data_IF_781685684138
#
_entry.id   IF_781685684138
#
_cell.length_a   1.000
_cell.length_b   1.000
_cell.length_c   1.000
_cell.angle_alpha   90.00
_cell.angle_beta   90.00
_cell.angle_gamma   90.00
#
_symmetry.space_group_name_H-M   'P 1'
#
loop_
_entity.id
_entity.type
_entity.pdbx_description
1 polymer ?
#
# COMPACT_ATOMS: atom_id res chain seq x y z
N UNK A 1 8.27 45.11 -59.42
CA UNK A 1 8.58 45.58 -58.39
C UNK A 1 10.21 45.10 -57.84
N UNK A 2 10.67 46.31 -58.08
CA UNK A 2 12.52 45.83 -57.55
C UNK A 2 12.57 45.69 -56.31
N UNK A 3 13.17 44.33 -56.02
CA UNK A 3 13.57 44.51 -54.19
C UNK A 3 14.73 44.04 -54.36
N UNK A 4 14.98 44.44 -53.14
CA UNK A 4 16.79 44.73 -53.16
C UNK A 4 17.10 42.87 -52.76
N UNK A 5 18.57 43.19 -53.27
CA UNK A 5 18.98 41.67 -53.28
C UNK A 5 18.94 40.93 -51.70
N UNK A 6 19.46 41.82 -50.46
CA UNK A 6 18.90 41.58 -49.58
C UNK A 6 18.05 40.99 -48.86
N UNK A 7 16.56 41.75 -48.81
CA UNK A 7 15.58 42.07 -48.79
C UNK A 7 14.70 40.57 -49.43
N UNK A 8 15.00 40.51 -50.25
CA UNK A 8 14.84 39.19 -51.14
C UNK A 8 15.35 37.93 -50.71
N UNK A 9 16.85 37.48 -50.45
CA UNK A 9 17.24 36.54 -49.24
C UNK A 9 16.59 36.38 -48.00
N UNK A 10 16.39 37.32 -47.39
CA UNK A 10 15.49 37.60 -46.11
C UNK A 10 14.52 36.62 -46.17
N UNK A 11 13.86 37.49 -47.25
CA UNK A 11 12.19 36.65 -47.22
C UNK A 11 11.97 35.64 -47.78
N UNK A 12 13.17 35.25 -48.51
CA UNK A 12 13.22 33.64 -49.13
C UNK A 12 13.67 32.75 -47.80
N UNK A 13 14.54 33.40 -47.12
CA UNK A 13 15.39 32.52 -45.91
C UNK A 13 14.07 32.59 -44.80
N UNK A 14 12.91 33.63 -44.64
CA UNK A 14 11.50 33.60 -43.96
C UNK A 14 10.97 32.75 -43.90
N UNK A 15 10.63 32.23 -45.90
CA UNK A 15 9.74 31.41 -46.10
C UNK A 15 9.98 29.73 -45.76
N UNK A 16 11.29 29.83 -45.72
CA UNK A 16 12.15 28.76 -45.65
C UNK A 16 11.59 27.96 -44.05
N UNK A 17 11.96 29.03 -43.20
CA UNK A 17 11.80 29.03 -41.93
C UNK A 17 10.30 28.72 -41.47
N UNK A 18 9.11 29.45 -41.98
CA UNK A 18 7.88 29.20 -42.20
C UNK A 18 7.40 27.68 -42.37
N UNK A 19 7.93 27.11 -43.18
CA UNK A 19 8.13 25.69 -43.98
C UNK A 19 8.12 24.88 -42.77
N UNK A 20 9.30 24.97 -42.24
CA UNK A 20 10.12 24.39 -41.19
C UNK A 20 8.91 24.19 -39.94
N UNK A 21 8.85 25.55 -39.44
CA UNK A 21 8.04 25.97 -38.23
C UNK A 21 6.77 25.36 -38.37
N UNK A 22 5.99 25.59 -39.44
CA UNK A 22 4.82 25.30 -39.92
C UNK A 22 4.64 23.38 -39.68
N UNK A 23 5.94 23.02 -40.09
CA UNK A 23 5.81 21.10 -40.47
C UNK A 23 6.36 20.48 -38.88
N UNK A 24 6.87 21.80 -38.24
CA UNK A 24 7.14 21.20 -36.55
C UNK A 24 5.69 21.73 -35.72
N UNK A 25 5.17 22.64 -36.05
CA UNK A 25 4.13 22.19 -35.64
C UNK A 25 2.57 21.53 -36.13
N UNK A 26 2.43 20.72 -37.29
CA UNK A 26 2.05 19.64 -37.56
C UNK A 26 2.26 18.53 -36.55
N UNK A 27 3.72 18.32 -36.40
CA UNK A 27 4.33 16.67 -35.56
C UNK A 27 3.86 17.41 -33.90
N UNK A 28 3.79 18.40 -34.19
CA UNK A 28 3.79 18.63 -32.11
C UNK A 28 1.87 18.29 -32.07
N UNK A 29 1.46 18.99 -33.08
CA UNK A 29 -0.54 18.79 -32.72
C UNK A 29 -0.69 17.24 -32.92
N UNK A 30 0.02 16.62 -33.53
CA UNK A 30 0.03 15.09 -34.04
C UNK A 30 0.25 14.17 -32.90
N UNK A 31 1.05 15.14 -32.12
CA UNK A 31 2.12 14.30 -30.83
C UNK A 31 0.80 14.48 -30.03
N UNK A 32 0.28 15.48 -29.51
CA UNK A 32 -0.81 16.26 -28.27
C UNK A 32 -2.03 15.44 -28.72
N UNK A 33 -2.83 15.36 -30.15
CA UNK A 33 -3.77 14.41 -30.71
C UNK A 33 -3.40 12.70 -29.85
N UNK A 34 -2.74 12.43 -30.10
CA UNK A 34 -2.31 10.96 -29.56
C UNK A 34 -2.48 11.03 -28.28
N UNK A 35 -2.08 11.32 -27.32
CA UNK A 35 -2.54 11.82 -25.87
C UNK A 35 -3.82 11.27 -25.46
N UNK A 36 -3.62 10.03 -24.51
CA UNK A 36 -5.06 9.82 -23.88
C UNK A 36 -4.73 9.64 -22.47
N UNK A 37 -5.25 10.20 -21.69
CA UNK A 37 -6.23 10.66 -20.42
C UNK A 37 -6.89 9.11 -19.83
N UNK A 38 -6.47 8.57 -19.22
CA UNK A 38 -7.36 7.45 -18.67
C UNK A 38 -7.94 8.07 -17.27
N UNK A 39 -8.70 7.75 -16.72
CA UNK A 39 -9.48 8.03 -15.89
C UNK A 39 -9.75 6.86 -14.88
N UNK A 40 -10.01 6.61 -13.37
CA UNK A 40 -10.19 5.78 -12.76
C UNK A 40 -11.56 4.65 -12.88
N UNK A 41 -12.68 5.59 -13.84
CA UNK A 41 -13.72 4.75 -14.31
C UNK A 41 -13.52 4.20 -15.75
N UNK A 42 -12.25 3.90 -16.09
CA UNK A 42 -11.53 3.90 -17.70
C UNK A 42 -12.20 4.60 -18.92
N UNK A 43 -12.47 5.48 -18.10
CA UNK A 43 -13.13 6.58 -19.31
C UNK A 43 -11.99 7.50 -19.93
N UNK A 44 -11.95 7.70 -21.51
CA UNK A 44 -10.62 8.03 -21.86
C UNK A 44 -11.13 9.15 -22.67
N UNK A 45 -10.15 10.65 -22.04
CA UNK A 45 -10.05 11.67 -22.45
C UNK A 45 -8.94 12.30 -23.92
N UNK A 46 -9.04 12.70 -24.74
CA UNK A 46 -8.26 12.59 -25.93
C UNK A 46 -8.18 14.58 -25.67
N UNK A 47 -6.81 15.11 -26.23
CA UNK A 47 -6.54 16.69 -26.35
C UNK A 47 -7.38 17.21 -27.27
N UNK A 48 -8.20 17.57 -27.66
CA UNK A 48 -8.69 18.04 -28.86
C UNK A 48 -8.02 19.40 -29.26
N UNK A 49 -7.46 19.44 -30.72
CA UNK A 49 -6.62 20.23 -31.63
C UNK A 49 -7.13 20.74 -32.89
N UNK A 50 -8.53 20.30 -33.33
CA UNK A 50 -9.05 20.35 -33.86
C UNK A 50 -8.75 22.63 -34.42
N UNK A 51 -9.23 23.09 -33.76
CA UNK A 51 -9.08 24.98 -34.19
C UNK A 51 -7.63 25.21 -34.09
N UNK A 52 -6.68 24.48 -33.07
CA UNK A 52 -5.34 24.73 -33.85
C UNK A 52 -4.77 24.21 -34.50
N UNK A 53 -5.74 23.34 -35.51
CA UNK A 53 -5.09 22.85 -36.59
C UNK A 53 -5.77 23.16 -37.76
N UNK A 54 -6.82 23.62 -37.51
CA UNK A 54 -7.64 25.02 -38.83
C UNK A 54 -6.53 26.13 -38.52
N UNK A 55 -6.22 26.64 -37.33
CA UNK A 55 -5.30 27.92 -37.62
C UNK A 55 -3.99 27.97 -38.21
N UNK A 56 -3.58 26.38 -38.49
CA UNK A 56 -2.61 26.41 -38.81
C UNK A 56 -2.34 25.89 -40.11
N UNK A 57 -3.71 25.76 -40.95
CA UNK A 57 -3.86 25.62 -42.20
C UNK A 57 -4.16 27.13 -42.99
N UNK A 58 -4.54 27.71 -41.89
CA UNK A 58 -4.86 29.11 -42.41
C UNK A 58 -3.09 30.03 -42.58
N UNK A 59 -2.09 29.83 -41.89
CA UNK A 59 -0.73 30.10 -42.22
C UNK A 59 -0.22 29.45 -43.21
N UNK A 60 -0.71 28.49 -43.42
CA UNK A 60 0.01 27.74 -44.92
C UNK A 60 -0.50 28.24 -45.80
N UNK A 61 -2.02 28.73 -46.15
CA UNK A 61 -2.58 29.59 -46.96
C UNK A 61 -1.61 30.80 -47.03
N UNK A 62 -1.34 31.71 -45.82
CA UNK A 62 -0.54 32.81 -46.03
C UNK A 62 1.22 32.87 -46.62
N UNK A 63 1.99 31.22 -46.14
CA UNK A 63 3.03 30.90 -46.69
C UNK A 63 2.72 30.34 -48.03
N UNK A 64 1.65 29.94 -48.40
CA UNK A 64 1.47 29.71 -49.93
C UNK A 64 1.10 31.24 -50.78
N UNK A 65 0.85 32.13 -50.50
CA UNK A 65 0.76 33.70 -51.06
C UNK A 65 1.91 34.35 -50.92
N UNK A 66 2.33 34.38 -50.02
CA UNK A 66 4.26 35.03 -49.89
C UNK A 66 4.90 34.51 -50.70
N UNK A 67 4.97 33.10 -51.20
CA UNK A 67 5.80 32.20 -51.80
C UNK A 67 5.41 32.55 -53.53
N UNK A 68 3.98 32.79 -53.35
CA UNK A 68 4.08 32.75 -55.28
C UNK A 68 4.04 34.86 -55.52
N UNK A 69 4.09 35.51 -54.37
CA UNK A 69 4.29 36.57 -54.64
C UNK A 69 6.12 37.04 -54.70
N UNK A 70 6.78 36.09 -53.71
CA UNK A 70 8.22 36.17 -54.11
C UNK A 70 8.38 35.85 -55.46
N UNK A 71 8.34 34.45 -55.87
CA UNK A 71 8.52 34.17 -57.01
C UNK A 71 8.09 34.89 -58.21
N UNK A 72 6.96 35.77 -57.82
CA UNK A 72 6.97 37.08 -59.42
C UNK A 72 8.02 38.26 -59.20
N UNK A 73 8.80 37.99 -58.46
CA UNK A 73 9.78 38.87 -57.92
C UNK A 73 11.02 38.46 -58.86
N UNK A 74 11.98 39.41 -59.18
CA UNK A 74 12.61 38.93 -60.16
C UNK A 74 14.53 38.39 -59.08
N UNK A 75 15.02 37.20 -59.26
CA UNK A 75 15.60 36.68 -57.95
C UNK A 75 17.00 37.43 -58.19
N UNK A 76 17.81 37.50 -57.21
CA UNK A 76 18.86 38.03 -57.48
C UNK A 76 20.78 37.40 -58.38
N UNK A 77 21.12 38.13 -59.22
CA UNK A 77 21.52 38.04 -60.35
C UNK A 77 23.14 37.40 -59.77
N UNK A 78 23.47 37.34 -58.41
CA UNK A 78 24.64 37.02 -57.89
C UNK A 78 24.74 35.47 -57.44
N UNK A 79 25.68 35.02 -57.85
CA UNK A 79 26.06 33.84 -57.40
C UNK A 79 26.48 33.54 -56.14
N UNK A 80 25.46 32.80 -55.09
CA UNK A 80 25.82 33.32 -53.92
C UNK A 80 24.77 31.71 -52.62
N UNK A 81 25.38 31.78 -51.93
CA UNK A 81 24.47 30.54 -50.88
C UNK A 81 24.23 30.60 -49.24
N UNK A 82 23.33 30.51 -49.12
CA UNK A 82 22.41 30.99 -47.69
C UNK A 82 22.79 29.50 -46.85
N UNK A 83 21.91 29.40 -45.69
CA UNK A 83 21.62 28.36 -44.72
C UNK A 83 20.20 28.95 -43.72
N UNK A 84 19.56 27.78 -43.82
CA UNK A 84 17.82 28.22 -42.83
C UNK A 84 18.54 28.44 -41.33
N UNK A 85 19.57 27.80 -41.30
CA UNK A 85 19.59 28.02 -39.73
C UNK A 85 21.44 27.92 -39.39
N UNK A 86 21.80 29.37 -39.58
CA UNK A 86 23.04 29.73 -39.09
C UNK A 86 23.96 28.58 -37.92
N UNK A 87 22.83 28.39 -36.34
CA UNK A 87 23.52 28.20 -35.83
C UNK A 87 22.99 26.90 -35.29
N UNK A 88 23.10 25.60 -35.89
CA UNK A 88 22.23 23.85 -36.31
C UNK A 88 22.48 23.37 -34.96
N UNK A 89 21.82 22.31 -34.33
CA UNK A 89 22.53 21.32 -33.27
C UNK A 89 22.61 20.34 -34.64
N UNK A 90 23.79 19.25 -33.49
CA UNK A 90 24.17 18.35 -34.58
C UNK A 90 22.80 17.19 -34.97
N UNK A 91 23.05 16.75 -36.09
CA UNK A 91 21.82 15.88 -36.35
C UNK A 91 20.49 16.39 -36.90
N UNK A 92 20.34 17.97 -36.73
CA UNK A 92 19.01 18.47 -36.82
C UNK A 92 19.33 18.69 -38.49
N UNK A 93 18.33 18.72 -39.54
CA UNK A 93 17.96 18.99 -40.58
C UNK A 93 17.68 20.68 -41.04
N UNK A 94 18.58 20.65 -41.79
CA UNK A 94 18.78 22.44 -41.82
C UNK A 94 18.82 22.17 -44.09
N UNK A 95 18.59 23.16 -44.39
CA UNK A 95 18.59 23.68 -45.82
C UNK A 95 19.88 24.56 -46.32
N UNK A 96 20.36 24.00 -47.34
CA UNK A 96 21.58 25.04 -47.62
C UNK A 96 20.71 25.32 -48.99
N UNK A 97 20.54 26.60 -49.47
CA UNK A 97 20.41 26.81 -50.87
C UNK A 97 21.03 27.88 -51.35
N UNK A 98 20.46 28.60 -52.08
CA UNK A 98 21.40 29.50 -52.83
C UNK A 98 20.88 30.20 -54.26
N UNK A 99 21.41 31.21 -55.18
CA UNK A 99 21.16 31.62 -56.62
C UNK A 99 21.96 31.38 -57.40
N UNK A 100 22.27 30.55 -58.62
CA UNK A 100 22.81 30.41 -59.60
C UNK A 100 22.75 30.67 -60.95
N UNK A 101 22.27 32.14 -60.64
CA UNK A 101 21.77 32.76 -62.10
C UNK A 101 22.89 32.48 -63.64
N UNK A 102 22.18 31.71 -64.69
CA UNK A 102 23.12 31.02 -65.47
C UNK A 102 24.13 29.86 -65.01
N UNK A 103 24.13 29.16 -64.31
CA UNK A 103 25.01 28.30 -63.97
C UNK A 103 24.14 26.97 -65.04
N UNK A 104 24.72 26.08 -65.46
CA UNK A 104 24.71 24.93 -65.59
C UNK A 104 25.00 23.60 -64.41
N UNK A 105 25.62 23.87 -63.63
CA UNK A 105 26.24 22.73 -62.69
C UNK A 105 26.03 23.82 -61.30
N UNK A 106 25.79 23.18 -60.32
CA UNK A 106 26.28 23.74 -58.68
C UNK A 106 26.93 22.28 -58.11
N UNK A 107 28.15 23.30 -57.69
CA UNK A 107 28.47 22.18 -56.47
C UNK A 107 28.74 22.79 -55.17
N UNK A 108 28.34 22.21 -54.27
CA UNK A 108 28.02 22.58 -52.94
C UNK A 108 29.13 21.93 -52.07
N UNK A 109 30.45 22.43 -51.41
CA UNK A 109 31.08 22.08 -50.72
C UNK A 109 30.96 22.43 -48.97
N UNK A 110 31.13 21.22 -48.39
CA UNK A 110 30.65 21.48 -46.78
C UNK A 110 32.08 20.71 -46.32
N UNK A 111 32.59 21.68 -45.70
CA UNK A 111 33.90 21.09 -44.96
C UNK A 111 35.22 20.58 -46.29
N UNK A 112 35.10 20.65 -47.23
CA UNK A 112 35.57 20.15 -48.36
C UNK A 112 35.03 18.90 -48.56
N UNK A 113 34.08 18.17 -48.19
CA UNK A 113 32.75 17.11 -48.99
C UNK A 113 31.97 17.95 -50.02
N UNK A 114 32.14 17.30 -51.29
CA UNK A 114 31.51 17.97 -52.57
C UNK A 114 30.18 17.47 -52.48
N UNK A 115 29.08 18.18 -52.87
CA UNK A 115 27.44 17.71 -53.13
C UNK A 115 26.99 18.48 -54.19
N UNK A 116 26.01 18.12 -55.10
CA UNK A 116 25.17 17.93 -56.27
C UNK A 116 24.07 18.49 -56.30
N UNK A 117 23.96 19.53 -55.88
CA UNK A 117 22.23 19.88 -55.67
C UNK A 117 21.68 20.14 -57.25
N UNK A 118 20.83 19.73 -57.29
CA UNK A 118 19.61 20.20 -58.67
C UNK A 118 19.50 21.55 -58.99
N UNK A 119 19.92 21.78 -60.20
CA UNK A 119 19.91 23.22 -60.28
C UNK A 119 18.93 23.48 -61.01
N UNK A 120 17.41 24.48 -60.55
CA UNK A 120 16.43 24.60 -61.33
C UNK A 120 16.01 26.10 -61.18
N UNK A 121 15.54 26.91 -62.78
CA UNK A 121 15.26 28.54 -62.52
C UNK A 121 16.62 29.18 -61.91
N UNK A 122 17.45 28.80 -62.15
CA UNK A 122 18.59 29.20 -61.69
C UNK A 122 19.12 29.17 -59.70
N UNK A 123 18.33 28.46 -58.95
CA UNK A 123 17.90 28.30 -57.97
C UNK A 123 18.79 26.80 -57.38
N UNK A 124 19.35 26.81 -56.37
CA UNK A 124 19.92 25.24 -55.63
C UNK A 124 18.60 25.06 -54.40
N UNK A 125 18.78 23.95 -53.87
CA UNK A 125 18.35 23.50 -52.71
C UNK A 125 19.42 22.19 -52.23
N UNK A 126 19.77 22.05 -51.09
CA UNK A 126 20.52 20.95 -50.58
C UNK A 126 20.20 20.83 -49.51
N UNK A 127 18.98 19.65 -48.86
CA UNK A 127 18.71 19.07 -47.43
C UNK A 127 20.20 18.48 -46.57
N UNK A 128 20.60 19.13 -45.31
CA UNK A 128 21.70 18.83 -44.94
C UNK A 128 21.51 18.49 -43.50
N UNK A 129 22.46 17.82 -43.36
CA UNK A 129 22.34 17.02 -41.62
C UNK A 129 23.69 17.38 -40.81
N UNK A 130 24.36 18.13 -40.53
CA UNK A 130 25.74 17.78 -39.64
C UNK A 130 26.23 16.64 -38.93
N UNK A 131 26.87 15.63 -39.09
CA UNK A 131 27.06 14.65 -38.46
C UNK A 131 27.90 14.59 -37.05
N UNK A 132 28.66 15.64 -36.67
CA UNK A 132 29.35 15.98 -35.96
C UNK A 132 28.93 17.43 -35.91
N UNK A 133 29.68 17.85 -34.19
CA UNK A 133 29.67 19.49 -33.92
C UNK A 133 30.77 19.73 -34.13
N UNK A 134 30.66 21.69 -34.23
CA UNK A 134 32.04 22.23 -35.21
C UNK A 134 31.53 23.48 -35.51
N UNK A 135 32.95 23.73 -36.05
CA UNK A 135 32.59 24.90 -36.93
C UNK A 135 32.83 24.29 -38.62
N UNK A 136 31.92 24.62 -39.41
CA UNK A 136 32.14 24.30 -40.74
C UNK A 136 31.98 25.32 -41.68
N UNK A 137 32.80 25.35 -42.68
CA UNK A 137 32.74 25.95 -43.56
C UNK A 137 31.81 25.87 -45.05
N UNK A 138 31.03 26.27 -45.39
CA UNK A 138 30.22 26.53 -46.82
C UNK A 138 30.41 27.26 -47.86
N UNK A 139 30.28 26.67 -48.67
CA UNK A 139 30.45 27.38 -50.25
C UNK A 139 30.22 26.46 -51.24
N UNK A 140 29.40 27.23 -52.76
CA UNK A 140 29.19 26.59 -53.90
C UNK A 140 30.20 27.06 -54.79
N UNK A 141 30.42 25.86 -55.86
CA UNK A 141 30.85 26.33 -57.02
C UNK A 141 30.13 26.25 -58.38
N UNK A 142 30.16 27.44 -58.90
CA UNK A 142 29.08 26.94 -60.32
C UNK A 142 29.81 27.44 -61.40
N UNK A 143 29.28 26.42 -62.57
CA UNK A 143 29.91 26.20 -63.82
C UNK A 143 28.87 26.34 -64.50
N UNK A 144 29.27 27.47 -65.47
CA UNK A 144 28.52 27.56 -66.95
C UNK A 144 29.88 27.48 -68.00
N UNK A 145 29.39 28.12 -69.35
CA UNK A 145 29.83 27.97 -70.86
C UNK A 145 31.60 28.46 -70.30
N UNK A 146 31.43 30.14 -69.73
CA UNK A 146 32.70 30.80 -68.75
C UNK A 146 33.72 30.33 -68.16
N UNK A 147 33.19 29.39 -67.43
CA UNK A 147 34.03 28.62 -66.42
C UNK A 147 33.85 28.31 -65.07
N UNK A 148 34.34 28.59 -63.93
CA UNK A 148 33.98 28.26 -62.48
C UNK A 148 33.90 29.06 -61.88
N UNK A 149 32.99 29.70 -61.06
CA UNK A 149 32.60 30.43 -60.34
C UNK A 149 32.34 30.56 -58.66
N UNK A 150 32.73 30.94 -57.46
CA UNK A 150 32.58 30.60 -56.54
C UNK A 150 31.86 31.41 -55.69
N UNK A 151 31.05 31.23 -55.09
CA UNK A 151 30.00 32.26 -54.12
C UNK A 151 30.84 32.76 -52.76
N UNK A 152 29.94 33.47 -52.14
CA UNK A 152 30.34 33.62 -50.72
C UNK A 152 30.63 32.04 -49.95
N UNK A 153 31.27 32.35 -48.30
CA UNK A 153 31.78 31.30 -48.02
C UNK A 153 30.82 31.69 -46.38
N UNK A 154 30.19 30.45 -46.13
CA UNK A 154 29.87 30.68 -44.54
C UNK A 154 30.35 30.02 -43.61
N UNK A 155 30.41 30.10 -42.29
CA UNK A 155 31.15 29.37 -40.94
C UNK A 155 29.83 29.34 -40.39
N UNK A 156 29.26 28.20 -39.92
CA UNK A 156 28.65 27.64 -39.40
C UNK A 156 29.07 27.11 -38.12
N UNK A 157 28.61 27.19 -36.74
CA UNK A 157 28.43 26.62 -35.98
C UNK A 157 28.15 25.67 -35.27
N UNK A 158 28.06 24.37 -35.16
CA UNK A 158 27.33 23.27 -35.04
C UNK A 158 27.18 22.78 -33.74
N UNK A 159 25.84 22.76 -32.44
CA UNK A 159 26.13 22.86 -31.33
C UNK A 159 25.22 21.17 -30.92
N UNK A 160 26.11 20.55 -29.66
CA UNK A 160 24.68 19.87 -29.17
C UNK A 160 23.40 20.01 -29.06
N UNK A 161 22.96 19.15 -28.85
CA UNK A 161 21.63 18.66 -28.47
C UNK A 161 21.32 19.20 -27.49
N UNK A 162 20.42 20.09 -26.99
CA UNK A 162 20.13 20.18 -25.47
C UNK A 162 19.59 19.07 -25.11
N UNK A 163 19.67 18.79 -23.78
CA UNK A 163 19.11 17.81 -22.46
C UNK A 163 18.94 18.65 -21.47
N UNK A 164 17.43 17.97 -21.00
CA UNK A 164 16.69 18.08 -19.41
C UNK A 164 16.57 17.44 -18.50
N UNK A 165 16.98 17.53 -17.68
CA UNK A 165 16.35 16.00 -16.43
C UNK A 165 15.32 16.51 -15.51
N UNK A 166 14.16 15.24 -15.85
CA UNK A 166 12.60 15.59 -15.07
C UNK A 166 12.69 14.24 -14.27
N UNK A 167 12.55 14.89 -12.93
CA UNK A 167 12.78 13.99 -11.94
C UNK A 167 11.95 14.16 -10.77
N UNK A 168 11.72 13.26 -10.05
CA UNK A 168 10.65 13.22 -8.57
C UNK A 168 11.37 12.06 -7.71
N UNK A 169 11.25 13.00 -6.57
CA UNK A 169 11.10 12.39 -5.38
C UNK A 169 9.78 11.19 -5.01
N UNK A 170 9.60 9.78 -4.90
CA UNK A 170 8.48 9.12 -4.80
C UNK A 170 9.12 8.68 -2.82
N UNK A 171 8.23 9.13 -2.26
CA UNK A 171 7.77 8.76 -0.80
C UNK A 171 7.28 7.33 -0.62
N UNK A 172 8.37 6.69 -0.14
CA UNK A 172 7.09 4.79 0.66
C UNK A 172 7.89 4.63 1.17
N UNK A 173 8.26 3.38 2.08
CA UNK A 173 8.75 2.76 2.92
C UNK A 173 10.51 2.95 3.01
N UNK A 174 10.63 3.47 1.32
CA UNK A 174 12.29 3.68 0.57
C UNK A 174 12.36 4.84 0.14
N UNK A 175 12.94 6.01 0.07
CA UNK A 175 13.56 6.98 -1.06
C UNK A 175 13.44 6.78 -2.16
N UNK A 176 12.75 6.51 -2.97
CA UNK A 176 12.75 6.69 -4.51
C UNK A 176 12.91 7.45 -5.16
N UNK A 177 14.05 7.53 -6.27
CA UNK A 177 13.81 8.92 -7.39
C UNK A 177 13.94 8.27 -8.51
N UNK A 178 12.48 8.88 -9.45
CA UNK A 178 12.42 8.14 -10.94
C UNK A 178 12.31 9.81 -11.75
N UNK A 179 12.54 9.19 -13.07
CA UNK A 179 12.85 10.67 -13.95
C UNK A 179 13.13 9.91 -15.45
N UNK A 180 13.25 11.30 -15.97
CA UNK A 180 13.44 10.97 -17.78
C UNK A 180 14.81 12.23 -17.74
N UNK A 181 15.64 11.61 -18.69
CA UNK A 181 16.47 12.27 -19.29
C UNK A 181 15.99 12.69 -20.96
N UNK A 182 15.55 13.80 -21.19
CA UNK A 182 14.85 14.14 -22.30
C UNK A 182 15.68 15.18 -23.69
N UNK A 183 15.96 14.84 -24.85
CA UNK A 183 16.36 15.82 -25.79
C UNK A 183 15.93 16.78 -25.99
N UNK A 184 16.20 17.89 -26.58
CA UNK A 184 15.34 19.21 -27.11
C UNK A 184 14.08 18.62 -27.79
N UNK A 185 13.71 17.77 -28.25
CA UNK A 185 12.50 17.90 -28.66
C UNK A 185 11.15 16.52 -27.75
N UNK A 186 12.55 16.27 -26.72
CA UNK A 186 11.37 15.80 -25.94
C UNK A 186 11.52 14.42 -25.68
N UNK A 187 12.50 13.64 -26.55
CA UNK A 187 12.65 12.30 -26.88
C UNK A 187 13.45 12.00 -25.57
N UNK A 188 13.23 10.54 -25.06
CA UNK A 188 14.40 10.00 -24.08
C UNK A 188 15.66 9.59 -24.83
N UNK A 189 16.91 10.02 -23.76
CA UNK A 189 18.03 9.65 -24.44
C UNK A 189 18.50 8.66 -23.88
N UNK A 190 18.43 7.38 -24.76
CA UNK A 190 18.67 6.02 -24.84
C UNK A 190 19.92 5.93 -24.39
N UNK A 191 19.82 5.11 -23.28
CA UNK A 191 21.00 4.15 -22.83
C UNK A 191 22.49 4.80 -22.34
N UNK A 192 22.21 6.25 -21.87
CA UNK A 192 23.47 6.91 -21.38
C UNK A 192 23.88 7.39 -20.03
N UNK A 193 25.07 7.11 -19.38
CA UNK A 193 25.08 6.94 -18.11
C UNK A 193 24.62 8.48 -17.53
N UNK A 194 24.18 7.91 -16.57
CA UNK A 194 23.95 9.65 -15.31
C UNK A 194 24.27 9.46 -13.91
N UNK A 195 24.56 10.53 -13.30
CA UNK A 195 25.07 10.43 -11.84
C UNK A 195 23.89 11.36 -11.22
N UNK A 196 23.73 10.70 -9.60
CA UNK A 196 22.93 10.99 -8.92
C UNK A 196 23.71 11.43 -7.76
N UNK A 197 23.98 12.76 -7.09
CA UNK A 197 24.65 12.79 -6.04
C UNK A 197 24.31 13.34 -5.28
N UNK A 198 23.61 12.72 -4.04
CA UNK A 198 23.09 12.89 -2.37
C UNK A 198 24.10 12.77 -1.50
N UNK A 199 24.57 13.87 -0.75
CA UNK A 199 25.34 14.39 0.07
C UNK A 199 26.91 13.86 -0.34
N UNK A 200 27.59 12.97 0.58
CA UNK A 200 28.93 12.39 0.23
C UNK A 200 29.10 11.37 -0.89
N UNK A 201 27.06 10.86 -1.05
CA UNK A 201 27.35 9.43 -1.81
C UNK A 201 26.85 9.89 -3.08
N UNK A 202 27.56 8.88 -3.86
CA UNK A 202 27.00 9.01 -5.67
C UNK A 202 26.77 7.68 -6.29
N UNK A 203 25.74 8.28 -6.45
CA UNK A 203 24.69 6.95 -7.47
C UNK A 203 25.04 6.91 -8.89
N UNK A 204 25.67 5.57 -9.70
CA UNK A 204 25.70 5.54 -10.89
C UNK A 204 24.21 5.01 -11.68
N UNK A 205 23.48 5.61 -12.67
CA UNK A 205 22.50 5.05 -13.15
C UNK A 205 22.54 5.07 -14.32
N UNK A 206 21.95 3.90 -15.58
CA UNK A 206 21.81 3.95 -16.64
C UNK A 206 20.20 4.57 -17.57
N UNK A 207 20.28 5.37 -18.42
CA UNK A 207 18.90 5.46 -18.73
C UNK A 207 18.47 4.41 -19.74
N UNK A 208 16.95 4.20 -19.54
CA UNK A 208 16.26 3.07 -20.82
C UNK A 208 16.74 3.40 -22.10
N UNK A 209 15.94 2.15 -23.00
CA UNK A 209 16.01 3.25 -24.09
C UNK A 209 15.17 4.01 -24.63
N UNK A 210 14.01 4.28 -23.78
CA UNK A 210 13.28 5.86 -23.73
C UNK A 210 13.61 6.81 -22.71
N UNK A 211 15.05 6.87 -22.18
CA UNK A 211 15.54 7.98 -21.76
C UNK A 211 14.76 7.68 -20.28
N UNK A 212 14.05 6.74 -19.22
CA UNK A 212 13.56 6.41 -18.06
C UNK A 212 14.93 6.09 -17.11
N UNK A 213 14.35 6.61 -16.22
CA UNK A 213 15.67 6.26 -14.96
C UNK A 213 15.27 6.00 -13.15
N UNK A 214 15.23 5.36 -12.72
CA UNK A 214 14.81 4.68 -11.46
C UNK A 214 15.99 4.63 -10.43
N UNK A 215 15.99 5.03 -9.28
CA UNK A 215 17.14 4.23 -8.38
C UNK A 215 16.24 4.55 -6.95
N UNK A 216 16.88 3.85 -5.57
CA UNK A 216 16.65 3.96 -4.39
C UNK A 216 17.93 4.31 -3.43
N UNK A 217 17.47 5.66 -2.73
CA UNK A 217 18.75 6.15 -1.86
C UNK A 217 17.56 6.07 -0.65
N UNK A 218 19.12 6.07 -0.02
CA UNK A 218 18.98 5.28 1.84
C UNK A 218 19.35 7.14 2.45
N UNK A 219 18.35 8.08 2.71
CA UNK A 219 18.53 8.92 2.95
C UNK A 219 17.89 9.45 4.59
N UNK A 220 18.85 9.28 5.49
CA UNK A 220 18.60 9.64 7.17
C UNK A 220 17.96 11.24 7.51
N UNK A 221 18.29 11.68 6.55
CA UNK A 221 18.37 13.39 6.91
C UNK A 221 17.65 13.97 5.58
N UNK A 222 16.98 15.03 5.75
CA UNK A 222 17.03 16.27 4.41
C UNK A 222 18.26 16.26 3.73
N UNK A 223 18.29 16.16 2.25
CA UNK A 223 19.64 16.34 1.61
C UNK A 223 19.10 16.62 0.03
N UNK A 224 20.14 18.02 0.18
CA UNK A 224 19.88 17.92 -1.84
C UNK A 224 20.66 16.96 -2.41
N UNK A 225 20.08 16.41 -3.66
CA UNK A 225 20.35 16.15 -4.55
C UNK A 225 20.72 16.49 -5.43
N UNK A 226 22.01 16.28 -6.77
CA UNK A 226 21.98 16.70 -7.89
C UNK A 226 21.81 16.06 -9.03
N UNK A 227 21.08 15.55 -9.63
CA UNK A 227 21.12 14.28 -11.26
C UNK A 227 22.01 15.18 -11.62
N UNK A 228 22.73 14.59 -12.30
CA UNK A 228 23.99 15.04 -13.63
C UNK A 228 24.33 14.40 -14.82
N UNK A 229 24.05 14.58 -16.06
CA UNK A 229 24.01 13.97 -16.94
C UNK A 229 25.42 14.94 -17.69
N UNK A 230 26.57 14.53 -17.64
CA UNK A 230 27.75 14.97 -18.20
C UNK A 230 27.89 15.01 -19.80
N UNK A 231 26.70 14.95 -20.65
CA UNK A 231 26.83 14.79 -21.89
C UNK A 231 27.39 13.91 -22.56
N UNK A 232 27.32 13.88 -24.10
CA UNK A 232 27.77 12.92 -25.30
C UNK A 232 28.26 13.72 -25.96
N UNK A 233 29.24 13.56 -27.19
CA UNK A 233 29.27 13.85 -28.36
C UNK A 233 28.18 14.57 -29.17
N UNK A 234 27.55 14.13 -28.86
CA UNK A 234 25.45 14.76 -29.52
C UNK A 234 24.93 15.51 -28.43
N UNK A 235 25.37 14.74 -27.33
CA UNK A 235 24.04 15.65 -26.36
C UNK A 235 24.75 16.45 -25.37
N UNK A 236 24.36 17.96 -25.18
CA UNK A 236 24.61 18.71 -24.03
C UNK A 236 24.32 18.31 -22.72
N UNK A 237 25.67 18.85 -22.06
CA UNK A 237 25.25 18.27 -20.34
C UNK A 237 24.20 18.85 -20.04
N UNK A 238 23.19 18.16 -18.88
CA UNK A 238 22.42 18.89 -18.29
C UNK A 238 22.41 18.54 -16.48
N UNK A 239 21.79 19.03 -15.56
CA UNK A 239 21.23 18.68 -14.48
C UNK A 239 20.25 19.30 -13.79
N UNK A 240 19.47 18.81 -12.88
CA UNK A 240 18.43 18.90 -12.22
C UNK A 240 18.85 18.80 -10.47
N UNK A 241 18.31 19.49 -9.79
CA UNK A 241 18.64 19.56 -8.30
C UNK A 241 16.63 19.24 -7.31
N UNK A 242 17.05 18.30 -6.79
CA UNK A 242 15.87 17.62 -5.67
C UNK A 242 16.39 17.57 -4.30
N UNK A 243 15.14 18.65 -3.21
CA UNK A 243 15.01 17.84 -1.90
C UNK A 243 14.93 16.23 -1.71
N UNK A 244 15.68 16.21 -1.14
CA UNK A 244 15.44 14.38 -0.68
C UNK A 244 15.06 14.63 0.74
N UNK A 245 13.82 13.55 1.32
CA UNK A 245 13.54 13.32 2.53
C UNK A 245 13.62 12.34 3.11
N UNK A 246 13.77 12.16 4.36
CA UNK A 246 14.16 10.90 5.08
C UNK A 246 12.45 9.80 4.91
N UNK A 247 12.71 8.57 4.15
CA UNK A 247 11.57 7.69 4.42
C UNK A 247 10.67 7.56 5.90
N UNK A 248 9.71 7.41 5.94
CA UNK A 248 8.55 7.53 7.28
C UNK A 248 8.47 6.05 7.07
N UNK A 249 8.78 5.88 8.45
CA UNK A 249 8.69 4.42 9.04
C UNK A 249 6.96 4.03 9.16
N UNK A 250 6.76 2.99 9.21
CA UNK A 250 5.11 2.32 8.72
C UNK A 250 5.14 1.58 10.02
N UNK A 251 4.32 1.76 11.25
CA UNK A 251 4.32 0.99 12.47
C UNK A 251 3.41 -0.14 12.06
N UNK A 252 3.40 -1.13 12.51
CA UNK A 252 2.55 -2.45 12.28
C UNK A 252 1.69 -2.26 13.86
N UNK A 253 0.29 -2.30 13.90
CA UNK A 253 -0.17 -2.90 15.01
C UNK A 253 -0.97 -3.82 15.21
N UNK A 254 -0.51 -4.43 15.95
CA UNK A 254 -1.81 -5.66 16.21
C UNK A 254 -2.10 -5.79 17.44
N UNK A 255 -3.67 -6.22 17.31
CA UNK A 255 -4.36 -6.19 18.65
C UNK A 255 -4.70 -7.72 18.95
N UNK A 256 -4.96 -8.21 19.84
CA UNK A 256 -5.21 -9.83 20.82
C UNK A 256 -5.81 -9.62 21.72
N UNK A 257 -6.86 -10.57 21.27
CA UNK A 257 -7.96 -10.93 22.30
C UNK A 257 -7.91 -12.33 22.98
N UNK A 258 -7.73 -12.97 24.06
CA UNK A 258 -7.13 -14.58 24.36
C UNK A 258 -9.08 -15.53 24.08
N UNK A 259 -10.14 -14.56 23.88
CA UNK A 259 -11.15 -15.41 23.39
C UNK A 259 -12.23 -15.45 24.90
N UNK A 260 -13.60 -15.72 24.09
CA UNK A 260 -14.25 -16.13 24.97
C UNK A 260 -15.95 -15.16 24.60
N UNK A 261 -17.23 -15.52 24.82
CA UNK A 261 -18.16 -14.11 24.66
C UNK A 261 -18.26 -14.34 26.11
N UNK A 262 -18.02 -12.30 25.84
CA UNK A 262 -18.40 -11.42 27.18
C UNK A 262 -19.64 -10.83 27.89
N UNK A 263 -19.91 -10.87 28.90
CA UNK A 263 -21.23 -10.62 28.93
C UNK A 263 -21.20 -9.28 28.90
N UNK A 264 -22.87 -9.03 28.39
CA UNK A 264 -23.18 -7.02 28.82
C UNK A 264 -22.37 -6.54 29.54
N UNK A 265 -21.74 -5.23 28.74
CA UNK A 265 -21.47 -4.40 30.56
C UNK A 265 -20.32 -4.83 31.02
N UNK A 266 -19.84 -6.17 30.93
CA UNK A 266 -17.76 -6.50 31.07
C UNK A 266 -17.14 -5.89 30.65
N UNK A 267 -16.14 -5.57 31.70
CA UNK A 267 -15.10 -4.51 30.63
C UNK A 267 -13.65 -5.75 30.46
N UNK A 268 -13.87 -5.78 28.89
CA UNK A 268 -12.59 -6.89 28.06
C UNK A 268 -11.43 -6.14 28.47
N UNK A 269 -10.64 -6.23 28.80
CA UNK A 269 -8.87 -6.34 28.25
C UNK A 269 -8.12 -7.12 26.78
N UNK A 270 -7.97 -5.66 26.01
CA UNK A 270 -7.76 -5.90 25.01
C UNK A 270 -5.91 -5.64 25.01
N UNK A 271 -4.61 -7.11 24.77
CA UNK A 271 -3.78 -6.25 24.25
C UNK A 271 -3.46 -5.96 23.06
N UNK A 272 -2.03 -5.35 22.96
CA UNK A 272 -1.61 -4.97 21.32
C UNK A 272 0.04 -4.85 21.21
N UNK A 273 0.46 -4.58 20.30
CA UNK A 273 1.87 -4.78 20.00
C UNK A 273 2.10 -3.77 19.02
N UNK A 274 2.97 -2.47 18.98
CA UNK A 274 3.35 -1.77 17.91
C UNK A 274 5.11 -2.01 17.67
N UNK A 275 5.41 -2.42 16.61
CA UNK A 275 6.52 -2.25 15.91
C UNK A 275 6.86 -1.85 14.77
N UNK A 276 7.95 -0.55 14.95
CA UNK A 276 9.00 -0.77 16.10
C UNK A 276 8.55 -0.21 17.12
N UNK A 277 9.46 -0.22 18.22
CA UNK A 277 9.25 0.01 19.63
C UNK A 277 9.08 1.49 19.95
N UNK A 278 8.56 2.58 18.95
CA UNK A 278 8.24 3.76 18.89
C UNK A 278 6.75 4.05 19.67
N UNK A 279 6.67 5.12 20.10
CA UNK A 279 5.81 6.03 20.84
C UNK A 279 4.88 6.24 19.70
N UNK A 280 3.57 5.68 19.65
CA UNK A 280 2.38 6.06 18.56
C UNK A 280 1.37 6.75 19.26
N UNK A 281 0.63 7.80 18.89
CA UNK A 281 -0.54 8.03 19.27
C UNK A 281 -1.51 7.26 18.90
N UNK A 282 -2.29 6.02 19.37
CA UNK A 282 -3.33 5.44 18.41
C UNK A 282 -4.97 6.32 19.08
N UNK A 283 -5.57 5.97 18.50
CA UNK A 283 -7.49 5.94 18.00
C UNK A 283 -7.80 4.64 18.68
N UNK A 284 -8.78 3.92 19.42
CA UNK A 284 -9.03 2.91 19.16
C UNK A 284 -10.61 2.88 18.72
N UNK A 285 -10.89 2.16 18.00
CA UNK A 285 -12.32 2.39 17.42
C UNK A 285 -13.43 0.97 18.15
N UNK A 286 -14.44 1.48 18.20
CA UNK A 286 -15.21 0.30 18.45
C UNK A 286 -16.77 0.81 17.52
N UNK A 287 -16.63 -0.66 16.90
CA UNK A 287 -18.05 -0.27 15.62
C UNK A 287 -17.85 0.93 14.63
N UNK A 288 -16.72 1.41 14.06
CA UNK A 288 -16.38 2.43 13.37
C UNK A 288 -16.57 4.18 14.02
N UNK A 289 -16.98 3.64 15.30
CA UNK A 289 -17.03 5.15 15.87
C UNK A 289 -15.41 4.67 17.23
N UNK A 290 -14.87 6.06 17.52
CA UNK A 290 -13.75 6.48 18.39
C UNK A 290 -14.02 6.48 19.58
N UNK A 291 -13.17 5.90 20.23
CA UNK A 291 -13.58 4.88 21.88
C UNK A 291 -12.79 6.00 22.74
N UNK A 292 -11.75 5.76 22.57
CA UNK A 292 -10.61 6.48 23.43
C UNK A 292 -9.13 6.96 22.53
N UNK A 293 -8.83 7.31 22.95
CA UNK A 293 -6.94 7.43 22.36
C UNK A 293 -5.89 7.35 23.52
N UNK A 294 -4.92 6.65 22.91
CA UNK A 294 -3.64 6.12 24.12
C UNK A 294 -2.80 6.16 23.32
N UNK A 295 -1.27 6.31 24.03
CA UNK A 295 -0.08 6.61 23.65
C UNK A 295 0.67 5.16 23.55
N UNK A 296 0.55 4.10 22.82
CA UNK A 296 1.16 3.05 22.61
C UNK A 296 2.68 2.86 22.22
N UNK A 297 3.62 2.07 22.65
CA UNK A 297 4.65 1.75 22.81
C UNK A 297 5.53 0.40 23.18
N UNK A 298 5.81 -0.54 22.11
CA UNK A 298 6.07 -1.96 22.26
C UNK A 298 4.24 -2.71 22.38
N UNK A 299 4.38 -3.10 23.55
CA UNK A 299 3.32 -3.65 24.00
C UNK A 299 2.47 -3.03 24.95
N UNK A 300 1.11 -2.80 24.36
CA UNK A 300 0.09 -2.03 24.93
C UNK A 300 -1.19 -2.46 25.48
N UNK A 301 -2.19 -2.14 26.45
CA UNK A 301 -3.60 -2.67 26.83
C UNK A 301 -4.54 -1.36 27.20
N UNK A 302 -5.35 -2.00 26.81
CA UNK A 302 -6.69 -1.31 26.81
C UNK A 302 -8.02 -1.56 27.18
N UNK A 303 -9.12 -1.01 27.94
CA UNK A 303 -10.47 -2.29 28.48
C UNK A 303 -11.29 -1.04 27.61
N UNK A 304 -12.65 -2.30 27.08
CA UNK A 304 -13.32 -1.75 26.51
C UNK A 304 -14.59 -2.20 27.45
N UNK A 305 -15.69 -1.69 26.77
CA UNK A 305 -17.02 -2.15 27.84
C UNK A 305 -18.14 -2.37 26.53
N UNK A 306 -18.73 -3.48 25.91
CA UNK A 306 -19.47 -3.85 25.36
C UNK A 306 -20.57 -4.00 25.48
N UNK A 307 -22.04 -3.55 24.86
CA UNK A 307 -23.38 -3.57 24.95
C UNK A 307 -23.19 -4.85 24.32
N UNK A 308 -24.71 -5.26 24.61
CA UNK A 308 -25.32 -6.65 23.65
C UNK A 308 -24.98 -6.54 22.20
N UNK A 309 -24.52 -7.52 21.71
CA UNK A 309 -24.19 -7.73 20.39
C UNK A 309 -22.88 -8.18 19.87
N UNK A 310 -22.84 -7.92 18.80
CA UNK A 310 -21.21 -8.45 17.79
C UNK A 310 -20.41 -6.98 17.85
N UNK A 311 -19.19 -6.67 17.79
CA UNK A 311 -18.33 -5.76 18.26
C UNK A 311 -17.20 -5.76 17.14
N UNK A 312 -16.89 -4.65 16.75
CA UNK A 312 -15.49 -4.80 15.98
C UNK A 312 -14.73 -3.73 16.28
N UNK A 313 -13.87 -4.15 16.85
CA UNK A 313 -12.49 -3.54 17.27
C UNK A 313 -11.05 -3.12 16.44
N UNK A 314 -10.86 -1.58 16.19
CA UNK A 314 -9.34 -1.91 16.00
C UNK A 314 -8.80 -0.61 15.95
N UNK A 315 -7.97 -0.34 16.27
CA UNK A 315 -6.66 0.61 16.45
C UNK A 315 -6.38 1.75 15.42
N UNK A 316 -6.07 3.02 15.43
CA UNK A 316 -5.97 3.76 14.10
C UNK A 316 -4.88 4.52 14.77
N UNK A 317 -3.79 4.85 13.64
CA UNK A 317 -2.76 6.03 13.86
C UNK A 317 -2.91 6.51 12.67
N UNK A 318 -3.19 7.72 12.65
CA UNK A 318 -3.07 8.84 11.63
C UNK A 318 -2.09 9.16 11.00
N UNK A 319 -0.76 8.79 11.22
CA UNK A 319 0.37 9.31 11.16
C UNK A 319 1.08 10.76 11.64
N UNK A 320 2.69 10.54 11.79
CA UNK A 320 3.02 12.03 12.06
C UNK A 320 3.81 13.05 11.06
N UNK A 321 5.21 13.60 11.97
CA UNK A 321 5.82 14.28 10.73
C UNK A 321 7.39 13.04 10.16
N UNK A 322 7.45 11.77 11.45
CA UNK A 322 8.13 10.89 10.75
C UNK A 322 7.77 9.67 10.89
N UNK A 323 6.75 9.22 10.58
CA UNK A 323 5.73 8.34 10.60
C UNK A 323 4.25 8.11 9.92
N UNK A 324 4.52 7.13 9.17
CA UNK A 324 3.02 6.61 8.33
C UNK A 324 1.83 6.33 9.03
N UNK A 325 0.61 6.85 8.75
CA UNK A 325 -0.74 6.58 9.25
C UNK A 325 -0.56 4.75 9.06
N UNK A 326 -1.08 4.21 9.78
CA UNK A 326 -1.60 2.79 10.09
C UNK A 326 -2.70 2.55 10.41
N UNK A 327 -3.26 1.10 10.36
CA UNK A 327 -4.13 0.50 11.18
C UNK A 327 -4.06 -1.27 11.51
N UNK A 328 -5.09 -1.55 13.07
CA UNK A 328 -4.61 -2.75 12.98
C UNK A 328 -5.33 -3.83 12.13
N UNK A 329 -5.30 -4.66 12.57
CA UNK A 329 -6.42 -6.08 12.53
C UNK A 329 -7.32 -5.58 13.28
N UNK A 330 -9.01 -6.27 13.00
CA UNK A 330 -9.81 -5.93 13.69
C UNK A 330 -10.05 -7.36 14.37
N UNK A 331 -10.34 -7.20 15.90
CA UNK A 331 -10.98 -7.97 16.81
C UNK A 331 -12.37 -8.39 17.03
N UNK A 332 -12.49 -9.39 16.56
CA UNK A 332 -14.30 -9.43 16.78
C UNK A 332 -14.90 -9.87 18.44
N UNK A 333 -15.79 -9.31 19.34
CA UNK A 333 -15.81 -9.96 20.63
C UNK A 333 -17.55 -9.59 20.16
N UNK A 334 -17.84 -11.40 20.61
CA UNK A 334 -19.55 -11.04 21.15
C UNK A 334 -19.98 -11.19 22.45
N UNK A 335 -20.74 -10.14 23.09
CA UNK A 335 -21.23 -9.90 24.20
C UNK A 335 -22.46 -10.27 24.52
N UNK A 336 -22.56 -11.17 25.38
CA UNK A 336 -24.35 -12.02 25.31
C UNK A 336 -24.82 -11.62 26.72
N UNK A 337 -26.09 -11.47 26.56
CA UNK A 337 -26.75 -10.82 27.74
C UNK A 337 -27.36 -11.85 28.93
N UNK A 338 -26.88 -11.04 30.10
CA UNK A 338 -27.40 -12.28 31.25
C UNK A 338 -28.87 -12.49 31.89
N UNK A 339 -28.96 -14.50 31.01
CA UNK A 339 -30.55 -14.62 31.15
C UNK A 339 -30.94 -14.66 32.98
N UNK A 340 -31.47 -13.75 33.21
CA UNK A 340 -32.47 -14.20 34.68
C UNK A 340 -33.22 -14.71 34.40
N UNK A 341 -33.91 -15.15 33.60
CA UNK A 341 -35.15 -15.65 33.01
C UNK A 341 -35.35 -17.36 33.28
N UNK A 342 -34.12 -17.63 32.94
CA UNK A 342 -33.35 -19.37 33.71
C UNK A 342 -33.08 -19.68 35.46
N UNK A 343 -32.02 -18.18 35.42
CA UNK A 343 -31.98 -18.74 37.07
C UNK A 343 -33.15 -18.61 37.87
N UNK A 344 -34.18 -17.82 37.14
CA UNK A 344 -35.51 -17.64 38.21
C UNK A 344 -36.19 -19.04 37.99
N UNK A 345 -36.28 -19.59 36.63
CA UNK A 345 -36.93 -20.92 36.63
C UNK A 345 -36.45 -22.00 37.28
N UNK A 346 -35.15 -21.93 37.34
CA UNK A 346 -34.41 -22.91 38.60
C UNK A 346 -34.84 -22.74 39.93
N UNK A 347 -34.93 -21.35 40.44
CA UNK A 347 -34.97 -20.88 41.83
C UNK A 347 -36.26 -21.99 42.13
N UNK A 348 -37.56 -21.40 41.03
CA UNK A 348 -38.64 -21.77 40.98
C UNK A 348 -38.68 -22.87 41.23
N UNK A 349 -38.16 -24.22 40.30
CA UNK A 349 -37.89 -25.15 40.26
C UNK A 349 -37.52 -26.05 42.03
N UNK A 350 -36.69 -25.54 42.44
CA UNK A 350 -35.98 -25.38 43.60
C UNK A 350 -37.07 -25.63 44.97
N UNK A 351 -37.63 -24.47 45.02
CA UNK A 351 -38.70 -24.10 45.91
C UNK A 351 -39.72 -24.83 45.74
N UNK A 352 -40.40 -25.51 44.46
CA UNK A 352 -41.36 -27.06 44.05
C UNK A 352 -41.04 -28.18 44.24
N UNK A 353 -39.29 -28.60 44.51
CA UNK A 353 -39.06 -29.63 45.08
C UNK A 353 -38.73 -29.52 46.93
N UNK A 354 -38.61 -28.46 46.96
CA UNK A 354 -38.81 -28.38 48.55
C UNK A 354 -39.65 -28.10 49.27
N UNK A 355 -40.88 -27.70 48.93
CA UNK A 355 -42.41 -27.78 48.66
C UNK A 355 -42.64 -28.75 48.90
N UNK A 356 -42.32 -29.83 47.61
CA UNK A 356 -42.68 -31.75 47.97
C UNK A 356 -42.05 -32.36 48.93
N UNK A 357 -41.03 -32.46 48.93
CA UNK A 357 -40.05 -32.64 50.32
C UNK A 357 -40.65 -32.50 51.76
N UNK A 358 -41.02 -31.05 51.88
CA UNK A 358 -41.55 -30.62 52.85
C UNK A 358 -43.17 -31.51 53.19
N UNK A 359 -43.95 -31.39 52.20
CA UNK A 359 -44.69 -32.61 52.40
C UNK A 359 -45.04 -33.73 52.28
N UNK A 360 -43.83 -34.52 52.13
CA UNK A 360 -43.04 -35.42 52.35
C UNK A 360 -42.85 -36.20 53.83
N UNK A 361 -42.25 -35.34 54.60
CA UNK A 361 -42.30 -34.99 55.76
C UNK A 361 -42.75 -34.67 56.90
N UNK A 362 -44.02 -34.01 56.56
CA UNK A 362 -45.06 -33.49 57.53
C UNK A 362 -46.68 -34.78 57.39
N UNK A 363 -46.54 -35.88 56.83
CA UNK A 363 -47.75 -37.00 56.79
C UNK A 363 -47.49 -37.68 57.90
N UNK A 364 -48.54 -37.19 59.12
CA UNK A 364 -48.88 -38.16 60.37
C UNK A 364 -48.88 -39.58 60.16
N UNK A 365 -48.55 -40.93 61.23
CA UNK A 365 -49.08 -41.88 60.93
C UNK A 365 -50.42 -42.19 61.49
N UNK A 366 -51.22 -43.43 61.03
CA UNK A 366 -51.44 -44.35 62.32
C UNK A 366 -51.00 -45.67 61.85
N UNK A 367 -52.40 -46.55 62.45
CA UNK A 367 -50.98 -47.75 63.35
C UNK A 367 -51.51 -48.91 62.68
N UNK A 368 -51.01 -50.13 62.70
CA UNK A 368 -51.07 -51.52 62.51
C UNK A 368 -52.50 -52.19 62.19
N UNK A 369 -52.27 -53.08 61.12
CA UNK A 369 -52.56 -54.76 61.48
C UNK A 369 -52.64 -55.55 59.83
N UNK A 370 -51.99 -56.76 59.94
CA UNK A 370 -51.97 -57.57 58.69
C UNK A 370 -53.20 -58.91 59.34
N UNK A 371 -53.47 -59.88 58.34
CA UNK A 371 -52.95 -60.45 57.41
C UNK A 371 -53.92 -60.53 56.10
N UNK A 372 -53.13 -61.32 54.78
CA UNK A 372 -53.59 -62.03 53.86
C UNK A 372 -54.24 -61.41 52.55
N UNK A 373 -54.10 -61.91 52.04
CA UNK A 373 -54.25 -62.29 50.37
C UNK A 373 -53.60 -61.82 49.36
N UNK A 374 -53.17 -62.29 48.13
CA UNK A 374 -51.93 -62.37 46.87
C UNK A 374 -53.65 -62.72 46.41
N UNK A 375 -53.45 -62.86 44.74
CA UNK A 375 -52.12 -61.93 43.70
C UNK A 375 -52.80 -61.47 42.56
N UNK A 376 -52.35 -60.69 41.74
CA UNK A 376 -51.02 -60.96 41.16
C UNK A 376 -50.56 -59.52 39.99
N UNK A 377 -49.61 -58.94 39.95
CA UNK A 377 -48.65 -58.91 38.49
C UNK A 377 -49.53 -57.76 37.73
N UNK A 378 -48.75 -56.36 38.08
CA UNK A 378 -47.43 -55.45 36.54
C UNK A 378 -47.92 -53.69 36.77
N UNK A 379 -46.47 -53.38 37.41
CA UNK A 379 -45.25 -53.68 37.36
C UNK A 379 -44.74 -52.43 36.91
N UNK A 380 -44.04 -51.13 37.96
CA UNK A 380 -42.92 -50.81 37.89
C UNK A 380 -42.61 -50.37 38.63
N UNK A 381 -40.96 -50.83 39.30
CA UNK A 381 -40.59 -50.44 40.25
C UNK A 381 -39.68 -49.31 40.36
N UNK A 382 -40.02 -48.39 41.26
CA UNK A 382 -38.87 -47.43 41.54
C UNK A 382 -38.20 -47.89 42.83
N UNK A 383 -37.24 -48.30 42.94
CA UNK A 383 -36.60 -48.68 44.24
C UNK A 383 -36.05 -47.14 44.44
N UNK A 384 -36.49 -46.76 45.23
CA UNK A 384 -36.24 -45.55 46.45
C UNK A 384 -35.44 -46.86 47.65
N UNK A 385 -34.46 -46.84 46.89
CA UNK A 385 -32.90 -47.73 48.29
C UNK A 385 -32.38 -46.69 49.14
N UNK A 386 -32.94 -47.41 49.98
CA UNK A 386 -32.24 -46.87 51.68
C UNK A 386 -31.35 -47.71 51.55
N UNK A 387 -30.52 -47.37 50.78
CA UNK A 387 -29.17 -47.64 51.11
C UNK A 387 -28.42 -46.94 52.52
N UNK A 388 -27.57 -47.83 53.12
CA UNK A 388 -26.94 -47.47 54.31
C UNK A 388 -26.06 -47.01 53.90
N UNK A 389 -25.60 -45.61 55.17
CA UNK A 389 -24.72 -44.68 54.37
C UNK A 389 -23.60 -45.29 54.47
N UNK A 390 -22.75 -45.39 53.65
CA UNK A 390 -21.24 -45.62 53.36
C UNK A 390 -20.25 -44.34 52.97
N UNK A 391 -19.76 -44.70 53.53
CA UNK A 391 -18.00 -43.94 53.59
C UNK A 391 -17.70 -43.48 52.37
N UNK A 392 -17.05 -45.01 51.80
CA UNK A 392 -16.84 -45.38 50.19
C UNK A 392 -17.82 -44.90 48.81
N UNK A 393 -19.01 -44.85 49.35
CA UNK A 393 -20.17 -44.12 48.40
C UNK A 393 -19.74 -42.73 49.05
N UNK A 394 -20.26 -42.00 49.81
CA UNK A 394 -19.90 -40.86 49.97
C UNK A 394 -18.42 -40.09 49.14
N UNK A 395 -17.67 -40.43 49.39
CA UNK A 395 -16.29 -40.03 48.99
C UNK A 395 -16.31 -39.88 47.31
N UNK A 396 -17.18 -41.17 46.63
CA UNK A 396 -17.33 -41.37 45.10
C UNK A 396 -18.19 -40.03 44.41
N UNK A 397 -19.04 -39.45 45.53
CA UNK A 397 -19.84 -39.09 45.10
C UNK A 397 -19.06 -37.43 44.88
N UNK A 398 -18.60 -36.89 46.05
CA UNK A 398 -17.48 -35.69 46.12
C UNK A 398 -16.66 -35.77 44.98
N UNK A 399 -15.69 -37.13 45.16
CA UNK A 399 -14.67 -37.40 43.94
C UNK A 399 -15.08 -36.85 42.53
N UNK A 400 -16.69 -37.57 42.08
CA UNK A 400 -17.31 -37.18 40.85
C UNK A 400 -17.41 -35.54 40.62
N UNK A 401 -18.52 -35.42 41.67
CA UNK A 401 -18.36 -33.92 41.54
C UNK A 401 -17.46 -33.21 41.19
N UNK A 402 -16.61 -32.74 41.92
CA UNK A 402 -15.53 -31.96 42.04
C UNK A 402 -14.58 -32.23 40.60
N UNK A 403 -14.55 -33.74 40.18
CA UNK A 403 -13.84 -33.89 39.03
C UNK A 403 -14.58 -33.17 37.83
N UNK A 404 -15.94 -33.50 37.69
CA UNK A 404 -16.77 -33.09 36.61
C UNK A 404 -17.24 -31.40 36.92
N UNK A 405 -16.89 -30.56 38.05
CA UNK A 405 -16.92 -29.32 38.33
C UNK A 405 -15.84 -28.72 37.97
N UNK A 406 -14.79 -29.27 37.98
CA UNK A 406 -13.58 -28.55 37.91
C UNK A 406 -12.67 -29.13 36.68
N UNK A 407 -13.77 -29.67 36.02
CA UNK A 407 -13.43 -30.24 34.57
C UNK A 407 -11.48 -31.11 34.53
N UNK A 408 -11.75 -31.89 35.36
CA UNK A 408 -10.05 -33.04 36.19
C UNK A 408 -10.04 -34.06 35.13
N UNK A 409 -9.11 -34.29 35.17
CA UNK A 409 -8.57 -35.50 34.47
C UNK A 409 -8.91 -36.96 35.14
N UNK A 410 -9.85 -37.94 34.58
CA UNK A 410 -10.14 -39.63 35.19
C UNK A 410 -9.30 -39.78 35.78
N UNK A 411 -7.66 -40.05 35.80
CA UNK A 411 -6.45 -40.56 36.25
C UNK A 411 -6.14 -40.08 37.55
N UNK A 412 -6.98 -39.03 37.96
CA UNK A 412 -6.52 -38.04 39.62
C UNK A 412 -6.41 -38.91 40.71
N UNK A 413 -5.32 -39.33 41.14
CA UNK A 413 -5.94 -39.67 42.70
C UNK A 413 -6.58 -39.14 44.16
N UNK A 414 -6.96 -39.45 44.66
CA UNK A 414 -7.53 -39.10 46.00
C UNK A 414 -6.48 -38.09 46.59
N UNK A 415 -5.59 -38.25 46.50
CA UNK A 415 -3.98 -37.30 47.25
C UNK A 415 -4.17 -36.45 45.91
N UNK A 416 -3.98 -36.33 45.06
CA UNK A 416 -3.48 -35.61 44.24
C UNK A 416 -4.82 -34.32 43.82
N UNK A 417 -5.83 -35.02 44.48
CA UNK A 417 -7.42 -33.87 44.78
C UNK A 417 -6.98 -33.27 45.65
N UNK A 418 -7.20 -33.64 46.68
CA UNK A 418 -6.35 -33.00 47.96
C UNK A 418 -5.12 -31.80 47.84
N UNK A 419 -4.35 -32.52 47.06
CA UNK A 419 -3.28 -31.47 47.20
C UNK A 419 -3.62 -30.00 45.92
N UNK A 420 -4.76 -30.68 45.08
CA UNK A 420 -5.16 -29.47 44.26
C UNK A 420 -5.92 -28.49 44.64
N UNK A 421 -6.52 -29.05 45.89
CA UNK A 421 -7.05 -28.11 46.46
C UNK A 421 -7.06 -27.24 47.48
N UNK A 422 -5.65 -27.54 47.74
CA UNK A 422 -4.84 -26.85 48.99
C UNK A 422 -5.03 -25.34 49.03
N UNK A 423 -5.97 -24.71 49.74
CA UNK A 423 -6.49 -23.08 49.92
C UNK A 423 -7.41 -23.23 49.85
N UNK A 424 -8.66 -23.96 49.06
CA UNK A 424 -10.28 -23.40 48.84
C UNK A 424 -10.69 -23.94 50.45
N UNK A 425 -11.85 -23.45 50.58
CA UNK A 425 -12.28 -23.63 52.15
C UNK A 425 -13.26 -24.82 52.70
N UNK A 426 -13.50 -25.40 51.29
CA UNK A 426 -13.55 -26.71 51.73
C UNK A 426 -12.47 -27.94 52.23
N UNK A 427 -11.25 -27.76 51.76
CA UNK A 427 -10.21 -28.37 52.21
C UNK A 427 -10.43 -29.51 52.91
N UNK A 428 -10.17 -28.76 54.20
CA UNK A 428 -10.46 -29.68 55.13
C UNK A 428 -11.24 -30.94 55.42
N UNK A 429 -12.59 -30.67 55.28
CA UNK A 429 -13.46 -31.30 54.67
C UNK A 429 -13.26 -32.53 53.64
N UNK A 430 -12.61 -32.21 52.56
CA UNK A 430 -11.77 -32.90 51.69
C UNK A 430 -11.05 -34.06 52.08
N UNK A 431 -10.29 -33.41 52.87
CA UNK A 431 -8.89 -33.56 54.16
C UNK A 431 -9.37 -35.06 54.89
N UNK A 432 -10.13 -34.88 55.27
CA UNK A 432 -10.61 -36.15 56.36
C UNK A 432 -11.60 -36.93 55.47
N UNK A 433 -12.30 -36.44 54.81
CA UNK A 433 -13.23 -37.41 53.95
C UNK A 433 -12.33 -38.42 53.30
N UNK A 434 -11.21 -38.09 52.43
CA UNK A 434 -10.46 -38.59 51.33
C UNK A 434 -9.15 -39.65 52.45
N UNK A 435 -8.85 -39.10 53.82
CA UNK A 435 -8.37 -40.17 55.09
C UNK A 435 -9.72 -41.34 55.24
N UNK A 436 -10.80 -41.05 55.72
CA UNK A 436 -11.74 -41.74 55.77
C UNK A 436 -11.58 -43.11 54.39
N UNK A 437 -11.75 -42.62 53.08
CA UNK A 437 -12.17 -43.29 52.41
C UNK A 437 -10.27 -44.22 52.20
N UNK A 438 -9.40 -43.85 52.30
CA UNK A 438 -7.96 -44.25 52.12
C UNK A 438 -7.98 -45.42 53.51
N UNK A 439 -8.72 -44.98 54.70
CA UNK A 439 -8.71 -46.26 55.82
C UNK A 439 -9.53 -47.01 54.94
N UNK A 440 -10.91 -47.08 54.96
CA UNK A 440 -11.47 -47.85 54.37
C UNK A 440 -11.15 -48.63 53.48
N UNK A 441 -10.49 -48.45 52.11
CA UNK A 441 -10.14 -49.20 50.78
C UNK A 441 -8.70 -49.54 50.88
N UNK A 442 -7.96 -49.28 51.66
CA UNK A 442 -6.53 -49.75 51.68
C UNK A 442 -6.41 -50.36 52.84
N UNK A 443 -7.11 -49.62 54.26
CA UNK A 443 -6.70 -49.76 55.72
C UNK A 443 -7.33 -50.88 55.85
N UNK A 444 -8.94 -51.35 55.07
CA UNK A 444 -9.78 -52.36 55.37
C UNK A 444 -11.19 -51.99 56.55
N UNK A 445 -10.84 -50.83 57.26
CA UNK A 445 -11.56 -50.47 58.41
C UNK A 445 -12.93 -50.26 57.44
N UNK A 446 -14.06 -51.16 58.73
CA UNK A 446 -15.35 -50.67 58.55
C UNK A 446 -15.96 -49.73 59.60
N UNK A 447 -16.16 -49.05 59.00
CA UNK A 447 -16.65 -47.64 59.55
C UNK A 447 -18.34 -48.15 60.03
N UNK A 448 -18.45 -47.49 61.48
CA UNK A 448 -19.97 -47.43 61.65
C UNK A 448 -21.09 -46.78 61.58
N UNK A 449 -21.91 -47.00 61.89
CA UNK A 449 -23.19 -45.94 60.80
C UNK A 449 -22.96 -44.58 61.96
N UNK A 450 -22.50 -44.06 62.83
CA UNK A 450 -21.97 -42.99 63.11
C UNK A 450 -20.77 -42.22 62.48
N UNK A 451 -19.97 -42.72 61.58
CA UNK A 451 -19.07 -42.50 61.14
C UNK A 451 -19.23 -41.66 59.72
N UNK A 452 -19.95 -43.24 59.29
CA UNK A 452 -20.99 -43.07 58.10
C UNK A 452 -21.69 -41.74 57.60
N UNK A 453 -22.78 -41.92 58.86
CA UNK A 453 -23.33 -40.53 58.40
C UNK A 453 -22.25 -38.70 58.62
N UNK A 454 -21.62 -39.11 59.69
CA UNK A 454 -20.61 -38.06 59.13
C UNK A 454 -19.98 -37.64 58.12
N UNK A 455 -19.57 -38.69 57.08
CA UNK A 455 -18.63 -38.66 55.49
C UNK A 455 -19.92 -38.25 54.97
N UNK A 456 -20.91 -38.50 54.99
CA UNK A 456 -22.42 -38.10 54.15
C UNK A 456 -22.72 -36.49 54.55
N UNK A 457 -22.19 -36.15 55.69
CA UNK A 457 -22.32 -34.76 56.01
C UNK A 457 -21.39 -33.82 55.88
N UNK A 458 -19.77 -34.56 55.95
CA UNK A 458 -18.68 -33.73 55.21
C UNK A 458 -18.50 -33.70 53.44
N UNK A 459 -19.32 -34.82 53.02
CA UNK A 459 -19.31 -34.71 51.44
C UNK A 459 -20.48 -33.39 51.18
N UNK A 460 -21.30 -33.12 51.87
CA UNK A 460 -22.73 -32.55 51.08
C UNK A 460 -21.91 -30.75 51.81
N UNK A 461 -21.13 -30.85 52.52
CA UNK A 461 -20.63 -29.62 53.02
C UNK A 461 -19.44 -29.26 51.73
N UNK A 462 -18.84 -30.35 51.45
CA UNK A 462 -17.42 -30.16 50.35
C UNK A 462 -18.39 -29.62 48.91
N UNK A 463 -19.67 -30.25 48.93
CA UNK A 463 -20.37 -29.88 47.66
C UNK A 463 -20.84 -28.77 47.84
N UNK A 464 -21.35 -28.46 48.62
CA UNK A 464 -21.88 -26.90 49.06
C UNK A 464 -21.15 -25.71 48.96
N UNK A 465 -20.22 -25.66 49.66
CA UNK A 465 -18.98 -25.04 49.77
C UNK A 465 -18.18 -24.83 48.42
N UNK A 466 -17.74 -25.82 47.77
CA UNK A 466 -17.56 -25.66 46.49
C UNK A 466 -18.70 -24.84 45.09
N UNK A 467 -19.65 -25.11 45.42
CA UNK A 467 -20.54 -24.35 44.62
C UNK A 467 -21.14 -22.95 45.18
N UNK A 468 -20.78 -22.67 46.44
CA UNK A 468 -21.27 -21.20 46.71
C UNK A 468 -20.17 -20.38 47.18
N UNK A 469 -19.07 -21.02 47.25
CA UNK A 469 -17.43 -20.00 47.32
C UNK A 469 -17.84 -18.82 48.21
N UNK A 470 -17.71 -18.93 49.62
CA UNK A 470 -17.47 -17.83 50.51
C UNK A 470 -18.65 -16.64 50.31
N UNK A 471 -19.78 -17.00 49.61
CA UNK A 471 -20.24 -16.39 49.84
C UNK A 471 -21.67 -16.54 51.06
N UNK A 472 -21.31 -16.76 52.21
CA UNK A 472 -21.96 -16.92 53.26
C UNK A 472 -21.55 -16.55 54.58
#
# INVERSE_FOLDING_TARGET
MAMDDADYVNARNSLILMEVGISSCREALLSISSVALVGENNETLHLDVRELSSRLEGVESLLSDYRRILESVEAPSNFSVFISKPNPMVLENITIFGYAPNMSAVLVMVNGTLYTPEVANGTFRLVYTFPQTGEYEIYAVGVNASGSFRSNVLTVNVSRIPTRIVAEENLGETVTISGYLLDYWGRGVSRVPIELVAGDEVYRLVTSPEGFFNTTVNVSSEVNATLIFRGSPYYAPSNATLLLLPAKLKPTIRLFYDGGSVRTGDTVTITGKVSPDVAVPLVIYVDDSPYTTLNARGEFSFQVQLSEGEHRIYAYFPGSGELQASRSNVVQITATPISYTLRFLLLLLFLLAAGVAYKFLTKEKPAKTSPETVPEKAGVEFEAGSAKPDVLRAYRVVYRFLRRFYSLPPSMTPRELLERFRGEPFHDDLAELTGMHERSLYGRVRFGLSEAFWAVKRASRVIITAIVRDEL
#
